data_IF_480959974360
#
_entry.id   IF_480959974360
#
_cell.length_a   1.000
_cell.length_b   1.000
_cell.length_c   1.000
_cell.angle_alpha   90.00
_cell.angle_beta   90.00
_cell.angle_gamma   90.00
#
_symmetry.space_group_name_H-M   'P 1'
#
loop_
_entity.id
_entity.type
_entity.pdbx_description
1 polymer ?
#
# COMPACT_ATOMS: atom_id res chain seq x y z
N UNK A 1 -46.62 -25.70 6.23
CA UNK A 1 -45.25 -26.41 6.55
C UNK A 1 -44.63 -25.59 6.40
N UNK A 2 -44.77 -24.32 5.94
CA UNK A 2 -43.54 -22.86 5.66
C UNK A 2 -43.70 -22.17 6.63
N UNK A 3 -44.31 -21.74 7.62
CA UNK A 3 -44.35 -20.76 8.44
C UNK A 3 -42.82 -21.19 10.08
N UNK A 4 -42.81 -22.33 10.15
CA UNK A 4 -41.91 -22.68 11.43
C UNK A 4 -40.36 -22.12 10.83
N UNK A 5 -40.23 -22.47 9.67
CA UNK A 5 -38.09 -22.25 9.34
C UNK A 5 -37.88 -20.64 9.68
N UNK A 6 -38.81 -19.94 8.71
CA UNK A 6 -38.40 -18.34 8.54
C UNK A 6 -38.18 -17.53 10.33
N UNK A 7 -38.69 -18.08 10.77
CA UNK A 7 -38.33 -17.25 12.58
C UNK A 7 -36.66 -17.89 12.87
N UNK A 8 -36.56 -19.60 12.64
CA UNK A 8 -34.84 -19.97 13.34
C UNK A 8 -33.90 -18.83 12.14
N UNK A 9 -34.70 -18.54 11.12
CA UNK A 9 -33.26 -18.41 10.34
C UNK A 9 -33.02 -16.94 10.60
N UNK A 10 -34.35 -15.91 10.90
CA UNK A 10 -34.21 -14.60 11.10
C UNK A 10 -33.33 -14.05 12.19
N UNK A 11 -33.45 -15.31 13.60
CA UNK A 11 -33.09 -15.18 14.70
C UNK A 11 -31.09 -15.44 14.41
N UNK A 12 -30.89 -16.41 13.38
CA UNK A 12 -29.70 -17.00 12.59
C UNK A 12 -28.95 -15.73 11.93
N UNK A 13 -29.54 -15.31 10.96
CA UNK A 13 -29.27 -13.70 10.53
C UNK A 13 -28.78 -12.78 11.33
N UNK A 14 -29.79 -12.20 12.61
CA UNK A 14 -30.10 -11.23 13.11
C UNK A 14 -28.32 -11.85 14.48
N UNK A 15 -27.91 -12.83 14.68
CA UNK A 15 -27.30 -13.27 15.61
C UNK A 15 -25.56 -12.71 14.20
N UNK A 16 -25.46 -13.50 13.21
CA UNK A 16 -24.44 -13.13 12.28
C UNK A 16 -23.94 -11.70 12.13
N UNK A 17 -25.71 -11.15 11.75
CA UNK A 17 -25.40 -9.60 11.86
C UNK A 17 -24.84 -9.18 13.00
N UNK A 18 -25.43 -9.33 14.26
CA UNK A 18 -24.53 -8.75 15.39
C UNK A 18 -22.97 -8.97 15.58
N UNK A 19 -22.77 -10.25 14.95
CA UNK A 19 -21.21 -10.76 15.20
C UNK A 19 -20.25 -10.09 14.40
N UNK A 20 -21.16 -9.86 12.91
CA UNK A 20 -20.36 -9.12 11.91
C UNK A 20 -19.85 -7.57 12.25
N UNK A 21 -21.22 -7.20 13.11
CA UNK A 21 -20.85 -5.55 13.72
C UNK A 21 -20.32 -5.48 14.47
N UNK A 22 -19.80 -6.59 15.37
CA UNK A 22 -18.97 -6.28 16.51
C UNK A 22 -17.39 -6.75 15.85
N UNK A 23 -17.19 -7.35 15.21
CA UNK A 23 -15.83 -7.64 14.19
C UNK A 23 -15.55 -6.78 13.68
N UNK A 24 -16.47 -5.70 12.71
CA UNK A 24 -16.13 -4.56 12.50
C UNK A 24 -15.72 -3.60 13.73
N UNK A 25 -16.16 -3.66 14.57
CA UNK A 25 -15.94 -2.60 15.29
C UNK A 25 -14.41 -2.90 16.15
N UNK A 26 -14.16 -4.39 16.34
CA UNK A 26 -13.56 -5.18 16.37
C UNK A 26 -11.65 -4.68 16.02
N UNK A 27 -11.72 -4.65 14.28
CA UNK A 27 -10.90 -4.42 13.30
C UNK A 27 -10.29 -2.74 13.83
N UNK A 28 -11.44 -2.10 13.60
CA UNK A 28 -11.65 -0.30 13.74
C UNK A 28 -11.12 0.03 15.22
N UNK A 29 -11.59 -0.46 15.84
CA UNK A 29 -11.55 -0.21 17.30
C UNK A 29 -10.02 -0.82 18.46
N UNK A 30 -9.66 -2.35 18.02
CA UNK A 30 -8.63 -3.41 18.12
C UNK A 30 -7.41 -2.47 17.95
N UNK A 31 -6.97 -1.68 16.92
CA UNK A 31 -5.82 -0.68 16.51
C UNK A 31 -6.15 0.18 16.97
N UNK A 32 -7.38 1.00 16.87
CA UNK A 32 -7.36 2.17 17.97
C UNK A 32 -7.47 2.77 19.22
N UNK A 33 -7.62 1.52 19.94
CA UNK A 33 -7.27 0.87 21.20
C UNK A 33 -5.57 1.08 21.45
N UNK A 34 -5.31 0.12 20.34
CA UNK A 34 -3.95 -0.20 20.52
C UNK A 34 -2.91 1.05 20.38
N UNK A 35 -3.37 2.09 19.30
CA UNK A 35 -2.45 2.98 18.66
C UNK A 35 -2.69 3.69 20.01
N UNK A 36 -4.05 4.29 20.31
CA UNK A 36 -4.39 5.28 21.44
C UNK A 36 -3.13 4.78 22.78
N UNK A 37 -3.55 3.69 23.04
CA UNK A 37 -2.78 3.26 24.28
C UNK A 37 -1.31 3.15 24.10
N UNK A 38 -1.12 3.22 22.72
CA UNK A 38 0.33 3.02 22.47
C UNK A 38 1.26 4.56 23.10
N UNK A 39 2.58 4.42 23.85
CA UNK A 39 3.36 5.40 23.94
C UNK A 39 3.43 6.62 22.19
N UNK A 40 3.32 6.16 21.54
CA UNK A 40 3.28 6.69 20.03
C UNK A 40 2.36 7.58 20.16
N UNK A 41 1.17 7.36 20.29
CA UNK A 41 0.21 8.06 19.86
C UNK A 41 0.18 9.50 21.18
N UNK A 42 0.25 8.97 22.29
CA UNK A 42 0.45 10.49 23.11
C UNK A 42 1.90 11.16 21.99
N UNK A 43 2.57 11.02 22.36
CA UNK A 43 4.09 11.52 21.65
C UNK A 43 3.61 12.05 20.31
N UNK A 44 2.98 11.51 18.93
CA UNK A 44 2.37 12.16 18.16
C UNK A 44 1.52 13.26 18.33
N UNK A 45 0.33 13.11 18.95
CA UNK A 45 -0.48 14.55 19.43
C UNK A 45 -0.27 15.22 20.38
N UNK A 46 1.05 15.19 21.24
CA UNK A 46 1.89 15.96 22.00
C UNK A 46 2.09 17.04 20.77
N UNK A 47 3.36 16.66 19.64
CA UNK A 47 3.79 17.36 18.56
C UNK A 47 2.86 18.24 17.82
N UNK A 48 1.30 17.27 16.99
CA UNK A 48 0.54 17.59 17.16
C UNK A 48 -0.20 19.24 17.51
N UNK A 49 -0.46 19.17 18.86
CA UNK A 49 -0.47 19.90 19.33
C UNK A 49 -0.04 21.58 19.81
N UNK A 50 1.13 20.66 20.16
CA UNK A 50 2.57 22.03 20.03
C UNK A 50 2.66 22.76 18.94
N UNK A 51 1.85 21.64 17.56
CA UNK A 51 2.02 22.94 16.48
C UNK A 51 3.54 23.43 16.42
N UNK A 52 4.55 22.44 16.06
CA UNK A 52 6.08 22.85 15.86
C UNK A 52 6.47 23.20 14.45
N UNK A 53 6.68 24.25 13.59
CA UNK A 53 7.11 23.99 12.32
C UNK A 53 8.08 23.26 11.66
N UNK A 54 8.61 22.23 12.92
CA UNK A 54 9.37 21.68 12.38
C UNK A 54 8.96 20.11 12.55
N UNK A 55 7.83 19.73 12.96
CA UNK A 55 6.84 19.05 12.91
C UNK A 55 6.16 18.64 11.62
N UNK A 56 5.72 20.35 11.15
CA UNK A 56 4.74 20.66 10.43
C UNK A 56 5.50 20.19 9.00
N UNK A 57 6.62 20.55 8.89
CA UNK A 57 7.77 20.40 7.61
C UNK A 57 7.77 19.00 6.96
N UNK A 58 8.45 18.10 8.34
CA UNK A 58 8.46 16.64 8.54
C UNK A 58 7.26 16.00 7.65
N UNK A 59 6.06 16.61 8.49
CA UNK A 59 4.71 15.54 8.22
C UNK A 59 4.40 15.73 6.85
N UNK A 60 4.76 17.44 6.33
CA UNK A 60 4.22 17.64 4.99
C UNK A 60 5.03 17.00 3.66
N UNK A 61 6.58 17.12 4.18
CA UNK A 61 7.44 16.02 3.10
C UNK A 61 6.78 14.47 3.31
N UNK A 62 6.75 14.30 4.24
CA UNK A 62 6.16 12.81 4.20
C UNK A 62 4.56 12.88 3.37
N UNK A 63 3.64 13.02 3.75
CA UNK A 63 2.81 13.14 3.35
C UNK A 63 2.63 13.41 1.61
N UNK A 64 3.74 14.53 1.48
CA UNK A 64 3.79 14.24 -0.20
C UNK A 64 4.35 12.93 -1.29
N UNK A 65 5.62 12.46 -0.03
CA UNK A 65 6.30 11.32 -0.98
C UNK A 65 5.54 10.21 -0.99
N UNK A 66 4.55 10.11 0.36
CA UNK A 66 3.25 8.98 0.31
C UNK A 66 2.42 8.90 -0.69
N UNK A 67 2.07 10.18 -0.85
CA UNK A 67 1.22 10.78 -1.93
C UNK A 67 1.48 10.55 -3.32
N UNK A 68 2.71 10.60 -3.41
CA UNK A 68 3.61 10.14 -4.88
C UNK A 68 3.77 8.85 -4.65
N UNK A 69 3.68 8.01 -3.62
CA UNK A 69 4.00 6.56 -3.75
C UNK A 69 2.63 6.18 -4.35
N UNK A 70 1.66 6.31 -3.74
CA UNK A 70 0.22 5.38 -3.49
C UNK A 70 -0.12 6.09 -5.24
N UNK A 71 0.07 7.66 -5.43
CA UNK A 71 -0.37 7.57 -7.02
C UNK A 71 0.49 6.96 -7.83
N UNK A 72 1.68 6.24 -8.07
CA UNK A 72 2.89 5.49 -8.76
C UNK A 72 2.19 4.11 -8.43
N UNK A 73 1.91 3.56 -7.59
CA UNK A 73 1.25 2.36 -7.36
C UNK A 73 0.15 2.33 -8.15
N UNK A 74 -0.97 3.18 -8.01
CA UNK A 74 -2.41 2.87 -9.28
C UNK A 74 -2.01 3.12 -10.26
N UNK A 75 -1.11 4.08 -10.87
CA UNK A 75 -0.65 3.97 -11.97
C UNK A 75 0.07 2.68 -12.65
N UNK A 76 0.87 2.08 -11.85
CA UNK A 76 1.67 0.57 -12.34
C UNK A 76 -0.16 -0.16 -12.16
N UNK A 77 -0.60 0.01 -11.84
CA UNK A 77 -1.88 -1.10 -12.10
C UNK A 77 -3.11 -0.57 -13.26
N UNK A 78 -3.42 0.85 -13.94
CA UNK A 78 -3.93 1.39 -14.26
C UNK A 78 -3.27 1.35 -15.55
N UNK A 79 -1.38 1.29 -16.06
CA UNK A 79 -1.23 1.57 -17.20
C UNK A 79 -1.53 0.23 -18.38
N UNK A 80 -1.63 0.35 -19.14
CA UNK A 80 -1.75 -0.38 -20.55
C UNK A 80 -1.13 -1.00 -20.83
N UNK A 81 0.18 -0.41 -21.21
CA UNK A 81 1.70 -0.69 -21.03
C UNK A 81 2.91 -1.28 -20.16
N UNK A 82 3.36 -2.51 -20.39
CA UNK A 82 3.91 -3.33 -19.23
C UNK A 82 5.20 -2.61 -18.99
N UNK A 83 5.48 -1.96 -19.91
CA UNK A 83 6.80 -1.34 -19.79
C UNK A 83 6.70 -0.30 -18.67
N UNK A 84 5.23 1.21 -18.78
CA UNK A 84 5.09 1.76 -18.48
C UNK A 84 4.33 1.02 -17.23
N UNK A 85 4.31 0.41 -16.48
CA UNK A 85 3.66 -0.43 -15.30
C UNK A 85 5.13 -0.32 -14.88
N UNK A 86 6.54 -0.93 -14.91
CA UNK A 86 7.15 -1.32 -14.37
C UNK A 86 8.26 0.06 -14.24
N UNK A 87 8.44 0.86 -14.83
CA UNK A 87 8.70 1.94 -14.53
C UNK A 87 8.16 2.76 -13.55
N UNK A 88 6.67 2.98 -13.18
CA UNK A 88 6.27 3.12 -12.29
C UNK A 88 6.40 2.48 -11.07
N UNK A 89 6.32 1.16 -11.03
CA UNK A 89 6.91 0.85 -10.03
C UNK A 89 8.43 0.38 -9.34
N UNK A 90 9.48 1.12 -10.25
CA UNK A 90 10.51 1.31 -10.05
C UNK A 90 10.88 2.54 -9.00
N UNK A 91 9.72 3.59 -9.82
CA UNK A 91 9.52 5.14 -9.15
C UNK A 91 8.80 5.02 -7.66
N UNK A 92 8.11 3.64 -7.61
CA UNK A 92 7.26 3.73 -6.03
C UNK A 92 8.05 3.21 -5.41
N UNK A 93 9.29 2.14 -5.84
CA UNK A 93 10.40 2.04 -5.06
C UNK A 93 11.40 2.86 -4.55
N UNK A 94 11.80 3.99 -5.65
CA UNK A 94 12.63 5.10 -4.97
C UNK A 94 12.12 5.72 -4.33
N UNK A 95 10.40 6.12 -4.10
CA UNK A 95 9.57 6.81 -2.97
C UNK A 95 9.64 6.30 -1.72
N UNK A 96 10.27 4.71 -1.76
CA UNK A 96 10.09 4.14 -0.54
C UNK A 96 12.00 3.92 0.01
N UNK A 97 12.83 4.19 -0.54
CA UNK A 97 13.62 4.49 -0.28
C UNK A 97 14.21 5.82 0.48
N UNK A 98 13.18 7.02 0.06
CA UNK A 98 13.39 8.57 0.42
C UNK A 98 12.47 8.37 1.75
N UNK A 99 11.77 7.69 1.87
CA UNK A 99 11.15 7.42 3.34
C UNK A 99 11.75 6.91 4.10
N UNK A 100 12.64 5.67 3.62
CA UNK A 100 13.61 5.10 4.87
C UNK A 100 14.71 6.18 5.04
N UNK A 101 15.42 7.21 4.24
CA UNK A 101 16.02 8.11 4.64
C UNK A 101 15.42 8.99 5.53
N UNK A 102 14.16 9.68 5.58
CA UNK A 102 13.42 10.19 6.73
C UNK A 102 13.06 9.13 7.44
N UNK A 103 13.19 8.45 7.75
CA UNK A 103 13.04 7.50 8.96
C UNK A 103 14.66 7.32 9.63
N UNK A 104 15.62 8.19 9.19
CA UNK A 104 16.85 8.16 10.10
C UNK A 104 17.30 6.36 9.76
N UNK A 105 16.60 5.70 8.79
CA UNK A 105 17.17 4.41 8.07
C UNK A 105 17.77 4.69 7.03
N UNK A 106 19.25 5.41 7.05
CA UNK A 106 19.79 5.34 5.70
C UNK A 106 20.23 4.18 4.99
N UNK A 107 21.03 3.50 5.95
CA UNK A 107 21.69 1.74 5.41
C UNK A 107 20.26 0.99 4.07
N UNK A 108 19.47 1.00 5.10
CA UNK A 108 18.10 0.36 4.79
C UNK A 108 17.71 1.07 3.14
N UNK A 109 17.90 2.39 3.52
CA UNK A 109 17.54 3.59 2.12
C UNK A 109 18.36 2.83 1.38
N UNK A 110 19.53 2.98 1.22
CA UNK A 110 20.85 2.59 0.62
C UNK A 110 20.47 1.32 -0.18
N UNK A 111 20.23 -0.05 0.52
CA UNK A 111 19.97 -1.18 0.53
C UNK A 111 18.57 -1.07 -0.58
N UNK A 112 17.50 -0.59 -0.39
CA UNK A 112 16.43 -0.28 -1.03
C UNK A 112 16.29 -0.01 -2.57
N UNK A 113 17.75 0.96 -2.44
CA UNK A 113 18.36 1.40 -4.07
C UNK A 113 18.54 0.47 -4.82
N UNK A 114 19.75 -0.26 -4.22
CA UNK A 114 20.38 -1.28 -4.64
C UNK A 114 19.74 -2.50 -4.93
N UNK A 115 19.04 -3.13 -3.94
CA UNK A 115 18.70 -4.11 -4.10
C UNK A 115 17.69 -4.12 -5.03
N UNK A 116 16.20 -2.88 -4.79
CA UNK A 116 14.53 -3.72 -5.53
C UNK A 116 15.37 -2.68 -6.90
N UNK A 117 15.67 -1.57 -6.64
CA UNK A 117 15.93 -0.93 -8.21
C UNK A 117 17.03 -1.44 -9.03
N UNK A 118 17.87 -1.71 -8.47
CA UNK A 118 19.37 -1.89 -9.21
C UNK A 118 19.20 -3.16 -9.78
N UNK A 119 19.11 -4.14 -8.81
CA UNK A 119 18.96 -5.97 -9.17
C UNK A 119 17.50 -6.39 -9.44
N UNK A 120 16.52 -6.02 -8.65
CA UNK A 120 15.24 -6.82 -8.91
C UNK A 120 14.57 -5.93 -9.95
N UNK A 121 14.39 -4.69 -10.08
CA UNK A 121 13.56 -3.46 -11.20
C UNK A 121 14.87 -3.73 -12.27
N UNK A 122 15.61 -4.02 -12.41
CA UNK A 122 16.29 -4.44 -13.81
C UNK A 122 16.23 -5.49 -14.36
N UNK A 123 15.93 -6.63 -13.57
CA UNK A 123 15.93 -8.08 -14.21
C UNK A 123 14.45 -7.82 -14.38
N UNK A 124 13.40 -7.21 -13.81
CA UNK A 124 11.93 -7.08 -14.70
C UNK A 124 11.89 -6.44 -15.63
N UNK A 125 12.74 -5.49 -15.66
CA UNK A 125 12.89 -4.41 -17.02
C UNK A 125 13.17 -5.41 -18.21
N UNK A 126 14.23 -5.95 -18.08
CA UNK A 126 14.87 -6.92 -19.23
C UNK A 126 13.49 -8.35 -19.30
N UNK A 127 13.04 -8.92 -18.31
CA UNK A 127 11.75 -9.78 -18.44
C UNK A 127 11.20 -9.29 -19.26
N UNK A 128 10.19 -7.98 -18.84
CA UNK A 128 9.04 -7.41 -19.84
C UNK A 128 9.74 -7.06 -20.75
N UNK A 129 10.81 -6.68 -21.14
CA UNK A 129 11.40 -6.08 -22.70
C UNK A 129 11.07 -7.21 -23.48
N UNK A 130 12.09 -8.42 -23.19
CA UNK A 130 11.49 -9.85 -23.57
C UNK A 130 10.59 -10.38 -23.76
N UNK A 131 9.96 -10.76 -22.96
CA UNK A 131 8.64 -11.28 -23.40
C UNK A 131 7.42 -10.38 -24.07
N UNK A 132 7.63 -9.33 -24.37
CA UNK A 132 6.56 -8.13 -25.29
C UNK A 132 7.57 -8.74 -26.55
N UNK A 133 8.88 -8.59 -26.76
CA UNK A 133 9.19 -8.91 -28.40
C UNK A 133 8.38 -10.55 -28.95
N UNK A 134 8.73 -11.47 -27.76
CA UNK A 134 8.08 -12.75 -28.36
C UNK A 134 6.61 -12.90 -28.71
N UNK A 135 5.76 -11.75 -28.26
CA UNK A 135 4.30 -11.86 -28.47
C UNK A 135 4.44 -11.14 -29.75
N UNK A 136 4.88 -10.03 -30.14
CA UNK A 136 4.96 -10.00 -31.51
C UNK A 136 5.46 -10.46 -32.35
N UNK A 137 6.52 -10.92 -32.63
CA UNK A 137 6.86 -12.16 -33.33
C UNK A 137 6.22 -13.40 -34.09
N UNK A 138 5.68 -13.73 -32.89
CA UNK A 138 4.54 -14.91 -32.93
C UNK A 138 3.29 -14.30 -34.12
N UNK A 139 2.66 -13.27 -33.40
CA UNK A 139 1.38 -13.01 -34.53
C UNK A 139 1.84 -12.18 -35.63
N UNK A 140 2.86 -12.34 -35.79
CA UNK A 140 3.37 -12.05 -37.70
C UNK A 140 3.62 -13.27 -37.99
N UNK A 141 3.99 -14.28 -37.31
CA UNK A 141 4.54 -15.90 -38.29
C UNK A 141 3.46 -16.65 -38.76
N UNK A 142 2.22 -15.90 -38.79
CA UNK A 142 1.18 -17.14 -39.69
C UNK A 142 0.86 -16.30 -40.65
N UNK A 143 1.53 -15.74 -41.93
CA UNK A 143 1.02 -15.92 -43.36
C UNK A 143 2.39 -16.75 -43.80
#
# INVERSE_FOLDING_TARGET
>A
MSSKESGANVIRTIFELLVLLAALGVIFGGLAAIVLLSPWSQTVLDKLLALDIRFAIELLAFLAIAAIIVLLSALVVYAKNIVHSALYLLGSFAGVAALYIMLNAPFVGVAQVLVYIGAVGVLMLFAVMLTRKTILEESHGEI
#
